data_IF_720565106518
#
_entry.id   IF_720565106518
#
_cell.length_a   1.000
_cell.length_b   1.000
_cell.length_c   1.000
_cell.angle_alpha   90.00
_cell.angle_beta   90.00
_cell.angle_gamma   90.00
#
_symmetry.space_group_name_H-M   'P 1'
#
loop_
_entity.id
_entity.type
_entity.pdbx_description
1 polymer ?
#
# COMPACT_ATOMS: atom_id res chain seq x y z
N UNK A 1 -32.79 -14.54 10.65
CA UNK A 1 -31.70 -14.87 10.88
C UNK A 1 -30.77 -15.31 10.00
N UNK A 2 -29.21 -14.33 9.83
CA UNK A 2 -28.44 -15.46 8.16
C UNK A 2 -27.15 -15.75 9.05
N UNK A 3 -26.82 -16.53 8.41
CA UNK A 3 -25.70 -17.35 9.10
C UNK A 3 -24.16 -17.49 7.99
N UNK A 4 -23.54 -16.92 8.07
CA UNK A 4 -22.29 -17.05 6.61
C UNK A 4 -21.84 -18.65 6.64
N UNK A 5 -21.71 -18.85 5.54
CA UNK A 5 -21.18 -20.03 5.00
C UNK A 5 -20.13 -20.14 4.29
N UNK A 6 -18.37 -20.80 4.49
CA UNK A 6 -17.36 -20.68 4.28
C UNK A 6 -17.38 -20.43 2.51
N UNK A 7 -16.66 -19.17 2.09
CA UNK A 7 -17.00 -19.21 0.54
C UNK A 7 -16.74 -20.39 -0.49
N UNK A 8 -15.79 -20.96 -0.38
CA UNK A 8 -15.81 -22.36 -0.77
C UNK A 8 -16.85 -22.71 -1.62
N UNK A 9 -18.25 -22.89 -0.85
CA UNK A 9 -19.40 -23.68 -1.36
C UNK A 9 -20.18 -22.75 -1.98
N UNK A 10 -19.69 -21.47 -2.49
CA UNK A 10 -20.46 -20.79 -3.11
C UNK A 10 -21.20 -21.49 -4.40
N UNK A 11 -22.77 -21.13 -5.00
CA UNK A 11 -23.28 -22.14 -5.58
C UNK A 11 -23.31 -23.60 -5.19
N UNK A 12 -22.74 -24.50 -4.31
CA UNK A 12 -23.18 -26.00 -4.16
C UNK A 12 -24.31 -25.65 -2.87
N UNK A 13 -25.35 -26.91 -2.94
CA UNK A 13 -26.18 -26.74 -2.12
C UNK A 13 -25.76 -27.52 -0.58
N UNK A 14 -26.34 -27.11 0.19
CA UNK A 14 -25.87 -27.59 1.74
C UNK A 14 -27.09 -27.65 2.81
N UNK A 15 -26.82 -28.43 3.52
CA UNK A 15 -27.89 -29.25 4.61
C UNK A 15 -27.73 -28.43 5.64
N UNK A 16 -28.98 -27.86 5.97
CA UNK A 16 -28.74 -27.62 7.29
C UNK A 16 -29.82 -27.48 8.63
N UNK A 17 -28.47 -28.14 10.18
CA UNK A 17 -29.28 -29.22 10.87
C UNK A 17 -29.45 -27.47 11.80
N UNK A 18 -30.51 -27.72 12.30
CA UNK A 18 -31.14 -26.49 13.54
C UNK A 18 -31.53 -27.67 15.06
N UNK A 19 -30.47 -27.03 16.12
CA UNK A 19 -30.86 -27.53 17.46
C UNK A 19 -31.07 -26.08 18.26
N UNK A 20 -31.12 -26.98 19.27
CA UNK A 20 -32.03 -25.56 20.09
C UNK A 20 -31.26 -24.55 20.12
N UNK A 21 -29.18 -24.60 20.78
CA UNK A 21 -28.86 -23.30 20.50
C UNK A 21 -27.68 -23.10 19.69
N UNK A 22 -27.81 -24.30 18.92
CA UNK A 22 -26.67 -24.29 17.59
C UNK A 22 -27.46 -24.29 15.77
N UNK A 23 -26.68 -23.48 14.92
CA UNK A 23 -26.78 -23.79 13.82
C UNK A 23 -25.66 -24.53 13.04
N UNK A 24 -25.66 -25.96 12.19
CA UNK A 24 -25.09 -26.58 12.02
C UNK A 24 -24.90 -26.30 10.43
N UNK A 25 -23.94 -26.32 9.79
CA UNK A 25 -23.93 -26.49 8.38
C UNK A 25 -23.39 -27.69 7.65
N UNK A 26 -23.79 -28.37 6.87
CA UNK A 26 -23.29 -29.92 6.56
C UNK A 26 -23.26 -29.30 4.99
N UNK A 27 -21.86 -30.21 4.47
CA UNK A 27 -21.70 -29.91 2.61
C UNK A 27 -21.85 -31.69 2.72
N UNK A 28 -21.86 -32.84 1.84
CA UNK A 28 -21.86 -34.20 1.60
C UNK A 28 -21.15 -34.49 2.97
N UNK A 29 -22.28 -34.49 3.88
CA UNK A 29 -22.44 -35.06 5.97
C UNK A 29 -21.08 -34.65 6.11
N UNK A 30 -20.12 -33.96 5.91
CA UNK A 30 -19.56 -33.10 6.49
C UNK A 30 -19.62 -31.59 7.25
N UNK A 31 -19.84 -31.40 8.51
CA UNK A 31 -19.70 -30.40 8.91
C UNK A 31 -18.88 -29.34 8.56
N UNK A 32 -19.25 -27.89 7.42
CA UNK A 32 -18.31 -27.02 7.07
C UNK A 32 -18.25 -25.90 8.00
N UNK A 33 -19.51 -25.36 8.93
CA UNK A 33 -19.73 -24.73 9.46
C UNK A 33 -20.59 -24.87 10.83
N UNK A 34 -20.07 -24.09 12.05
CA UNK A 34 -21.12 -24.05 13.15
C UNK A 34 -21.19 -22.64 13.69
N UNK A 35 -22.52 -22.27 14.22
CA UNK A 35 -22.77 -20.89 14.68
C UNK A 35 -24.06 -20.75 15.65
N UNK A 36 -23.58 -19.92 16.98
CA UNK A 36 -24.20 -19.94 17.43
C UNK A 36 -26.06 -19.54 17.58
N UNK A 37 -26.84 -20.21 17.90
CA UNK A 37 -28.11 -19.47 17.50
C UNK A 37 -28.12 -18.53 17.78
N UNK A 38 -29.04 -17.71 17.02
CA UNK A 38 -29.36 -15.80 17.40
C UNK A 38 -30.71 -15.97 17.60
N UNK A 39 -31.15 -15.20 18.69
CA UNK A 39 -32.24 -15.10 19.23
C UNK A 39 -32.98 -13.45 19.42
N UNK A 40 -33.93 -13.09 19.09
CA UNK A 40 -34.38 -11.98 19.11
C UNK A 40 -34.97 -11.40 17.33
N UNK A 41 -34.62 -10.23 17.18
CA UNK A 41 -35.20 -9.32 16.18
C UNK A 41 -34.24 -10.23 14.50
N UNK A 42 -35.35 -10.13 13.76
CA UNK A 42 -35.46 -10.48 11.99
C UNK A 42 -34.56 -9.67 11.63
N UNK A 43 -33.41 -10.13 10.80
CA UNK A 43 -32.19 -9.43 10.32
C UNK A 43 -31.15 -9.33 10.83
N UNK A 44 -30.75 -10.26 12.13
CA UNK A 44 -29.73 -10.19 12.71
C UNK A 44 -28.51 -11.07 12.01
N UNK A 45 -27.51 -11.28 12.16
CA UNK A 45 -26.39 -11.65 10.59
C UNK A 45 -25.01 -12.30 11.95
N UNK A 46 -25.11 -13.65 11.52
CA UNK A 46 -23.93 -14.14 12.37
C UNK A 46 -22.63 -14.75 11.18
N UNK A 47 -21.76 -13.68 10.77
CA UNK A 47 -20.49 -13.77 9.97
C UNK A 47 -19.24 -14.10 10.64
N UNK A 48 -19.21 -15.26 10.57
CA UNK A 48 -17.63 -15.95 10.86
C UNK A 48 -16.79 -15.03 9.51
N UNK A 49 -15.60 -14.50 10.43
CA UNK A 49 -14.73 -14.19 9.37
C UNK A 49 -13.71 -15.19 8.64
N UNK A 50 -14.21 -16.29 8.99
CA UNK A 50 -12.90 -17.29 7.93
C UNK A 50 -13.31 -17.77 7.28
N UNK A 51 -15.20 -17.55 7.40
CA UNK A 51 -16.25 -18.01 5.83
C UNK A 51 -15.70 -17.03 4.87
N UNK A 52 -15.13 -15.65 4.86
CA UNK A 52 -14.70 -15.02 3.73
C UNK A 52 -13.65 -14.91 3.18
N UNK A 53 -13.89 -14.64 1.77
CA UNK A 53 -12.33 -14.40 0.61
C UNK A 53 -11.16 -14.11 1.72
N UNK A 54 -10.20 -14.52 1.05
CA UNK A 54 -8.93 -13.49 1.54
C UNK A 54 -8.73 -12.07 1.22
N UNK A 55 -9.33 -11.92 -0.10
CA UNK A 55 -9.60 -11.00 -0.48
C UNK A 55 -10.47 -9.94 0.26
N UNK A 56 -11.34 -10.79 0.23
CA UNK A 56 -12.63 -9.57 1.05
C UNK A 56 -12.01 -9.51 2.17
N UNK A 57 -11.62 -10.36 3.51
CA UNK A 57 -11.05 -10.27 4.49
C UNK A 57 -10.20 -8.65 5.01
N UNK A 58 -9.22 -8.97 3.50
CA UNK A 58 -8.26 -7.67 3.58
C UNK A 58 -9.16 -6.42 3.23
N UNK A 59 -9.95 -5.89 2.69
CA UNK A 59 -11.55 -5.43 3.00
C UNK A 59 -11.83 -4.75 4.31
N UNK A 60 -12.23 -5.91 4.65
CA UNK A 60 -13.10 -5.76 5.92
C UNK A 60 -11.92 -5.61 6.94
N UNK A 61 -10.34 -5.62 6.86
CA UNK A 61 -9.75 -5.02 8.04
C UNK A 61 -9.15 -3.74 7.83
N UNK A 62 -9.38 -2.88 6.59
CA UNK A 62 -9.81 -1.25 6.48
C UNK A 62 -10.82 -0.90 6.63
N UNK A 63 -10.41 -0.53 8.33
CA UNK A 63 -11.11 0.39 9.84
C UNK A 63 -10.35 1.66 9.06
N UNK A 64 -11.02 2.84 9.93
CA UNK A 64 -10.31 4.07 9.79
C UNK A 64 -9.65 3.98 10.73
N UNK A 65 -9.80 3.11 12.12
CA UNK A 65 -8.98 3.06 13.31
C UNK A 65 -7.49 2.55 12.42
N UNK A 66 -7.78 1.54 11.49
CA UNK A 66 -6.43 0.77 10.86
C UNK A 66 -5.81 1.82 10.18
N UNK A 67 -6.23 2.50 9.53
CA UNK A 67 -5.98 3.49 8.95
C UNK A 67 -5.10 4.80 9.46
N UNK A 68 -5.75 5.09 10.25
CA UNK A 68 -4.61 6.08 11.52
C UNK A 68 -3.58 5.26 12.47
N UNK A 69 -3.65 4.41 12.51
CA UNK A 69 -2.86 3.33 13.05
C UNK A 69 -1.57 3.15 12.00
N UNK A 70 -2.04 2.81 10.81
CA UNK A 70 -1.00 2.75 9.73
C UNK A 70 -0.46 4.01 9.98
N UNK A 71 -1.12 5.36 9.27
CA UNK A 71 -0.29 6.61 9.58
C UNK A 71 0.42 7.02 10.54
N UNK A 72 0.39 6.69 11.82
CA UNK A 72 1.51 6.58 12.65
C UNK A 72 2.20 6.50 12.92
N UNK A 73 2.98 4.96 11.96
CA UNK A 73 3.23 4.37 11.76
C UNK A 73 4.43 4.84 10.88
N UNK A 74 3.98 5.92 10.06
CA UNK A 74 4.80 6.56 8.85
C UNK A 74 5.41 7.83 9.63
N UNK A 75 4.52 8.64 9.95
CA UNK A 75 4.19 9.98 10.66
C UNK A 75 3.53 11.17 10.52
N UNK A 76 3.93 12.20 11.48
CA UNK A 76 2.79 13.41 11.71
C UNK A 76 2.08 13.63 10.44
N UNK A 77 2.69 14.27 9.12
CA UNK A 77 1.87 14.37 7.50
C UNK A 77 1.14 13.58 7.35
N UNK A 78 1.32 12.29 7.02
CA UNK A 78 0.63 11.29 6.55
C UNK A 78 -0.49 11.34 7.52
N UNK A 79 -0.17 11.11 9.11
CA UNK A 79 -1.42 11.16 9.98
C UNK A 79 -2.72 12.87 9.70
N UNK A 80 -2.07 13.47 9.33
CA UNK A 80 -2.74 14.71 9.23
C UNK A 80 -3.57 14.31 7.52
N UNK A 81 -2.77 14.24 6.38
CA UNK A 81 -3.66 13.98 5.47
C UNK A 81 -4.78 13.09 5.52
N UNK A 82 -4.38 11.46 6.11
CA UNK A 82 -5.40 10.75 6.04
C UNK A 82 -6.33 11.29 7.25
N UNK A 83 -6.34 11.69 8.35
CA UNK A 83 -7.48 12.72 8.80
C UNK A 83 -8.30 13.29 8.25
N UNK A 84 -7.64 14.10 7.35
CA UNK A 84 -7.95 14.65 6.77
C UNK A 84 -9.26 14.51 5.89
N UNK A 85 -8.98 13.47 4.85
CA UNK A 85 -9.52 12.58 3.91
C UNK A 85 -10.69 11.35 4.40
N UNK A 86 -10.46 11.07 5.77
CA UNK A 86 -11.43 10.33 7.10
C UNK A 86 -12.87 11.53 6.31
N UNK A 87 -12.71 12.96 7.36
CA UNK A 87 -13.33 14.11 7.45
C UNK A 87 -13.87 14.60 6.46
N UNK A 88 -13.44 14.45 5.26
CA UNK A 88 -14.14 15.65 4.27
C UNK A 88 -14.92 14.61 2.95
N UNK A 89 -14.42 12.94 3.31
CA UNK A 89 -15.04 11.71 2.58
C UNK A 89 -16.43 12.18 3.04
N UNK A 90 -17.86 11.94 1.78
CA UNK A 90 -18.94 11.73 2.21
C UNK A 90 -19.00 10.35 2.50
N UNK A 91 -18.60 9.06 1.63
CA UNK A 91 -18.82 7.75 1.80
C UNK A 91 -17.36 7.54 2.57
N UNK A 92 -17.59 6.80 3.94
CA UNK A 92 -16.13 5.89 4.59
C UNK A 92 -15.72 5.12 3.50
N UNK A 93 -16.28 4.13 2.92
CA UNK A 93 -15.94 3.48 1.97
C UNK A 93 -14.89 3.94 0.73
N UNK A 94 -15.42 5.09 0.12
CA UNK A 94 -14.24 5.85 -0.29
C UNK A 94 -13.16 6.45 -0.09
N UNK A 95 -13.38 6.77 1.44
CA UNK A 95 -12.10 7.10 1.96
C UNK A 95 -11.12 6.01 2.54
N UNK A 96 -11.53 4.88 2.63
CA UNK A 96 -10.89 4.02 2.73
C UNK A 96 -9.72 3.44 1.83
N UNK A 97 -10.88 3.55 0.35
CA UNK A 97 -10.40 3.18 -0.87
C UNK A 97 -9.08 3.96 -1.37
N UNK A 98 -9.49 5.10 -1.68
CA UNK A 98 -8.12 5.95 -1.15
C UNK A 98 -7.07 5.87 -0.40
N UNK A 99 -7.50 5.90 0.51
CA UNK A 99 -5.93 5.38 2.02
C UNK A 99 -5.60 3.67 1.23
N UNK A 100 -6.21 3.07 0.99
CA UNK A 100 -5.51 1.74 0.98
C UNK A 100 -4.52 1.78 -1.07
N UNK A 101 -5.25 2.52 -2.17
CA UNK A 101 -4.51 3.02 -2.71
C UNK A 101 -3.02 3.79 -2.33
N UNK A 102 -3.04 4.43 -1.30
CA UNK A 102 -1.54 5.45 -0.83
C UNK A 102 -0.94 4.25 -0.04
N UNK A 103 -1.77 3.19 0.67
CA UNK A 103 -1.09 2.28 1.72
C UNK A 103 0.14 1.16 0.50
N UNK A 104 -0.57 0.88 -0.76
CA UNK A 104 -0.04 -0.07 -1.91
C UNK A 104 1.15 0.86 -2.32
N UNK A 105 1.20 2.04 -2.21
CA UNK A 105 2.73 2.62 -2.53
C UNK A 105 3.61 2.67 -1.57
N UNK A 106 3.76 1.55 -0.15
CA UNK A 106 4.62 0.85 0.93
C UNK A 106 5.48 0.16 -0.23
N UNK A 107 4.75 -0.60 -1.21
CA UNK A 107 5.17 -1.76 -2.01
C UNK A 107 6.63 -1.10 -3.28
N UNK A 108 6.33 0.15 -2.98
CA UNK A 108 6.97 0.54 -3.96
C UNK A 108 8.29 2.05 -3.58
N UNK A 109 8.16 2.17 -2.11
CA UNK A 109 8.37 3.69 -1.80
C UNK A 109 8.82 2.89 -0.22
N UNK A 110 9.68 3.85 0.49
CA UNK A 110 10.10 3.69 1.35
C UNK A 110 9.25 4.53 2.71
N UNK A 111 9.20 4.51 3.59
CA UNK A 111 7.86 5.34 4.47
C UNK A 111 8.57 6.55 4.50
N UNK A 112 9.96 6.82 4.54
CA UNK A 112 10.76 8.29 4.42
C UNK A 112 10.15 8.94 3.37
N UNK A 113 10.02 8.37 2.32
CA UNK A 113 9.43 9.30 0.74
C UNK A 113 8.30 9.22 1.04
N UNK A 114 7.54 8.28 1.99
CA UNK A 114 6.04 8.61 1.97
C UNK A 114 5.53 9.81 2.70
N UNK A 115 6.68 9.63 3.61
CA UNK A 115 6.16 10.85 5.05
C UNK A 115 6.49 12.51 3.89
N UNK A 116 7.68 12.24 3.41
CA UNK A 116 8.29 13.82 2.98
C UNK A 116 7.30 14.04 1.12
N UNK A 117 6.79 13.61 1.09
CA UNK A 117 5.57 13.37 -0.56
C UNK A 117 4.49 13.84 0.39
N UNK A 118 3.74 13.49 1.56
CA UNK A 118 2.74 13.68 2.18
C UNK A 118 3.04 15.28 2.81
N UNK A 119 4.21 15.62 3.08
CA UNK A 119 4.40 16.88 3.72
C UNK A 119 4.96 18.17 2.74
N UNK A 120 4.91 17.49 1.32
CA UNK A 120 4.67 18.67 -0.04
C UNK A 120 3.52 18.98 -0.12
N UNK A 121 2.53 18.11 -0.12
CA UNK A 121 1.08 18.12 -0.37
C UNK A 121 0.90 19.06 0.69
N UNK A 122 0.89 18.80 1.65
CA UNK A 122 0.38 19.40 2.80
C UNK A 122 0.83 20.91 2.40
N UNK A 123 1.87 21.04 2.46
CA UNK A 123 2.55 22.49 2.03
C UNK A 123 2.04 23.19 0.62
N UNK A 124 1.65 22.36 -0.11
CA UNK A 124 1.31 23.07 -1.33
C UNK A 124 -0.04 23.30 -1.53
N UNK A 125 -1.17 22.80 -0.82
CA UNK A 125 -2.28 22.48 -1.20
C UNK A 125 -3.12 22.41 0.28
N UNK A 126 -4.41 22.86 0.65
CA UNK A 126 -4.79 22.77 2.08
C UNK A 126 -5.54 21.53 1.63
N UNK A 127 -6.45 20.94 0.53
CA UNK A 127 -7.13 19.92 0.15
C UNK A 127 -6.13 18.78 -0.50
N UNK A 128 -5.29 17.97 0.33
CA UNK A 128 -4.86 16.81 -0.11
C UNK A 128 -5.05 15.27 -0.52
N UNK A 129 -4.98 15.12 -1.98
CA UNK A 129 -5.45 13.84 -2.63
C UNK A 129 -4.86 12.99 -2.29
N UNK A 130 -4.75 11.89 -2.68
CA UNK A 130 -4.39 10.57 -2.66
C UNK A 130 -3.23 10.68 -4.13
N UNK A 131 -4.41 10.87 -5.61
CA UNK A 131 -3.69 11.18 -6.57
C UNK A 131 -2.41 11.91 -6.33
N UNK A 132 -2.43 13.32 -5.65
CA UNK A 132 -1.42 14.30 -5.59
C UNK A 132 -0.05 13.90 -5.11
N UNK A 133 -0.31 13.08 -3.86
CA UNK A 133 1.24 12.54 -3.13
C UNK A 133 1.50 11.66 -4.27
N UNK A 134 0.82 10.43 -4.56
CA UNK A 134 1.37 9.52 -5.67
C UNK A 134 1.99 10.21 -6.93
N UNK A 135 1.58 11.08 -7.27
CA UNK A 135 2.03 12.27 -8.46
C UNK A 135 3.62 12.40 -7.96
N UNK A 136 3.41 13.51 -6.69
CA UNK A 136 4.66 13.41 -6.19
C UNK A 136 5.74 12.39 -5.76
N UNK A 137 5.33 11.45 -5.08
CA UNK A 137 6.29 10.32 -5.67
C UNK A 137 6.77 9.81 -6.45
N UNK A 138 5.63 9.63 -7.71
CA UNK A 138 6.60 9.13 -9.15
C UNK A 138 7.21 10.21 -9.71
N UNK A 139 7.51 11.20 -9.27
CA UNK A 139 8.10 12.19 -9.85
C UNK A 139 9.67 12.90 -8.83
N UNK A 140 9.33 12.20 -7.54
CA UNK A 140 10.65 12.35 -7.07
C UNK A 140 11.69 10.79 -7.10
N UNK A 141 10.71 9.65 -7.67
CA UNK A 141 11.66 8.36 -8.07
C UNK A 141 12.21 8.66 -9.58
N UNK A 142 11.31 9.33 -10.40
CA UNK A 142 12.35 9.58 -11.72
C UNK A 142 13.22 10.62 -11.56
N UNK A 143 13.39 12.09 -10.74
CA UNK A 143 14.11 12.84 -10.54
C UNK A 143 15.55 11.96 -10.28
N UNK A 144 15.36 11.32 -8.51
CA UNK A 144 16.38 10.47 -8.57
C UNK A 144 17.50 9.62 -9.19
N UNK A 145 16.46 8.80 -10.34
CA UNK A 145 17.14 8.03 -11.36
C UNK A 145 17.90 8.82 -11.95
N UNK A 146 17.05 10.11 -12.73
CA UNK A 146 17.67 10.98 -13.39
C UNK A 146 19.14 11.40 -13.01
N UNK A 147 19.05 11.67 -11.90
CA UNK A 147 20.61 12.02 -10.78
C UNK A 147 21.37 10.87 -10.49
N UNK A 148 21.03 9.84 -10.35
CA UNK A 148 21.79 8.82 -10.28
C UNK A 148 22.29 8.73 -12.22
N UNK A 149 21.88 8.31 -12.97
CA UNK A 149 22.37 8.39 -14.11
C UNK A 149 23.63 10.11 -14.65
N UNK A 150 22.89 10.76 -14.31
CA UNK A 150 23.79 12.19 -14.63
C UNK A 150 25.10 12.03 -13.61
N UNK A 151 24.97 11.64 -12.30
CA UNK A 151 26.03 11.28 -11.35
C UNK A 151 27.29 10.05 -12.06
N UNK A 152 26.93 9.04 -13.05
CA UNK A 152 27.42 8.08 -13.34
C UNK A 152 28.36 8.38 -14.61
N UNK A 153 27.32 9.12 -15.28
CA UNK A 153 27.15 9.66 -16.64
C UNK A 153 28.81 11.00 -15.94
N UNK A 154 28.94 11.94 -14.98
CA UNK A 154 30.10 12.34 -14.60
C UNK A 154 31.02 11.66 -14.06
N UNK A 155 31.03 10.42 -13.59
CA UNK A 155 31.78 9.53 -13.07
C UNK A 155 32.84 9.28 -14.42
N UNK A 156 32.11 8.50 -15.19
CA UNK A 156 32.42 8.22 -16.60
C UNK A 156 33.46 9.30 -17.15
N UNK A 157 32.49 10.28 -17.15
CA UNK A 157 33.46 11.44 -18.21
C UNK A 157 34.89 11.86 -17.21
N UNK A 158 34.68 12.29 -16.03
CA UNK A 158 36.13 11.93 -15.39
C UNK A 158 37.01 11.05 -15.65
N UNK A 159 36.68 9.82 -15.72
CA UNK A 159 37.64 8.85 -15.94
C UNK A 159 38.23 9.09 -17.22
N UNK A 160 37.22 9.09 -18.29
CA UNK A 160 37.48 9.49 -19.62
C UNK A 160 38.85 10.46 -19.52
N UNK A 161 38.30 12.07 -19.13
CA UNK A 161 39.14 13.25 -18.95
C UNK A 161 40.59 12.88 -18.06
N UNK A 162 40.58 12.08 -17.24
CA UNK A 162 41.88 11.64 -16.73
C UNK A 162 42.71 10.29 -17.37
N UNK A 163 42.09 10.12 -18.99
CA UNK A 163 43.29 9.22 -19.26
C UNK A 163 44.10 10.05 -20.93
N UNK A 164 44.69 11.36 -20.01
CA UNK A 164 45.67 11.47 -20.97
C UNK A 164 46.84 10.54 -20.77
N UNK A 165 46.98 9.67 -21.80
CA UNK A 165 48.15 8.64 -21.89
C UNK A 165 49.30 10.03 -21.20
N UNK A 166 50.54 9.96 -20.78
CA UNK A 166 51.91 10.16 -20.21
C UNK A 166 52.39 10.30 -21.41
N UNK A 167 52.44 11.26 -22.24
CA UNK A 167 53.48 11.27 -23.30
C UNK A 167 54.38 12.25 -22.80
N UNK A 168 55.50 11.45 -22.76
CA UNK A 168 56.76 11.65 -21.99
C UNK A 168 57.52 13.06 -22.85
N UNK A 169 58.20 14.30 -22.65
CA UNK A 169 58.05 15.24 -23.61
C UNK A 169 59.30 14.73 -24.10
N UNK A 170 59.79 15.19 -25.29
CA UNK A 170 60.99 15.27 -26.14
C UNK A 170 62.33 14.90 -26.18
N UNK A 171 62.55 15.18 -24.89
CA UNK A 171 63.74 14.93 -23.92
C UNK A 171 63.70 14.11 -23.41
N UNK A 172 62.74 13.02 -23.25
CA UNK A 172 62.53 11.75 -22.85
C UNK A 172 63.13 10.95 -23.70
N UNK A 173 63.36 11.29 -24.74
CA UNK A 173 63.68 10.10 -26.20
C UNK A 173 64.96 10.94 -27.02
N UNK A 174 65.44 11.71 -26.01
CA UNK A 174 66.93 11.91 -26.39
C UNK A 174 67.00 13.20 -27.73
N UNK A 175 66.09 13.81 -27.94
CA UNK A 175 65.73 14.86 -28.69
C UNK A 175 66.23 15.94 -28.17
N UNK A 176 67.59 16.33 -28.47
CA UNK A 176 68.37 17.78 -28.29
C UNK A 176 67.57 18.90 -29.40
N UNK A 177 66.74 19.61 -28.61
CA UNK A 177 66.49 20.66 -29.54
C UNK A 177 67.90 21.88 -30.56
N UNK A 178 67.60 21.97 -31.64
CA UNK A 178 68.70 22.23 -32.33
C UNK A 178 68.42 23.80 -32.62
#
# INVERSE_FOLDING_TARGET
MFYSVPYEYINREVEVKLSDNLVEIFFNHMRVASHKRLYGKFGQSSTLRDHMPDNHKLYVDQTPESAIEWAESIGASTLSVIRYLLDTSQNEKQALQSIFSLKKSELNYTKYEIERACKMVVSMTKRPTVKSIQTILKNNKKNNKKSDAEQELKRQTDISKNNYGFTRGASYYGGTDK
#
